data_IF_943384783726
#
_entry.id   IF_943384783726
#
_cell.length_a   1.000
_cell.length_b   1.000
_cell.length_c   1.000
_cell.angle_alpha   90.00
_cell.angle_beta   90.00
_cell.angle_gamma   90.00
#
_symmetry.space_group_name_H-M   'P 1'
#
loop_
_entity.id
_entity.type
_entity.pdbx_description
1 polymer ?
#
# COMPACT_ATOMS: atom_id res chain seq x y z
N UNK A 1 -36.53 53.83 20.66
CA UNK A 1 -35.54 54.96 20.18
C UNK A 1 -35.12 55.24 21.65
N UNK A 2 -33.57 54.68 21.22
CA UNK A 2 -32.50 55.23 22.69
C UNK A 2 -31.97 56.28 22.77
N UNK A 3 -31.04 56.86 23.74
CA UNK A 3 -30.81 58.04 23.86
C UNK A 3 -29.48 58.18 23.52
N UNK A 4 -29.39 59.84 22.59
CA UNK A 4 -27.94 60.12 21.88
C UNK A 4 -27.04 60.12 23.06
N UNK A 5 -25.68 59.61 23.32
CA UNK A 5 -24.74 59.40 23.85
C UNK A 5 -23.85 60.89 23.52
N UNK A 6 -23.31 61.18 25.23
CA UNK A 6 -22.84 62.54 24.71
C UNK A 6 -20.86 62.24 24.07
N UNK A 7 -20.82 62.94 23.57
CA UNK A 7 -19.40 62.90 22.55
C UNK A 7 -18.43 63.21 23.52
N UNK A 8 -17.54 62.57 24.32
CA UNK A 8 -16.10 62.82 24.83
C UNK A 8 -15.02 64.03 23.73
N UNK A 9 -15.07 65.14 24.92
CA UNK A 9 -14.14 65.85 24.58
C UNK A 9 -12.66 65.10 23.88
N UNK A 10 -11.82 65.98 22.92
CA UNK A 10 -10.61 65.39 22.23
C UNK A 10 -9.54 65.55 23.44
N UNK A 11 -8.47 65.01 23.71
CA UNK A 11 -7.17 64.78 24.53
C UNK A 11 -6.31 65.98 23.56
N UNK A 12 -5.94 66.61 24.90
CA UNK A 12 -4.90 68.21 24.36
C UNK A 12 -3.72 67.90 24.42
N UNK A 13 -3.40 66.87 23.80
CA UNK A 13 -1.93 66.50 23.34
C UNK A 13 -2.42 65.60 21.99
N UNK A 14 -1.46 65.64 20.92
CA UNK A 14 -1.48 64.52 19.81
C UNK A 14 -1.12 63.19 20.39
N UNK A 15 -1.69 62.56 20.01
CA UNK A 15 -0.61 61.13 20.32
C UNK A 15 0.01 61.08 19.12
N UNK A 16 1.22 61.29 18.51
CA UNK A 16 2.22 61.15 17.89
C UNK A 16 1.73 59.23 17.10
N UNK A 17 1.81 59.27 15.70
CA UNK A 17 1.10 57.54 15.95
C UNK A 17 3.16 57.11 16.38
N UNK A 18 3.13 55.85 16.90
CA UNK A 18 4.32 55.34 17.26
C UNK A 18 4.76 55.41 15.74
N UNK A 19 5.98 56.73 15.65
CA UNK A 19 7.05 56.66 14.50
C UNK A 19 7.47 55.47 14.25
N UNK A 20 7.28 54.65 13.09
CA UNK A 20 8.23 53.22 12.79
C UNK A 20 9.70 53.56 12.87
N UNK A 21 10.17 53.50 14.49
CA UNK A 21 11.60 53.68 14.51
C UNK A 21 12.20 52.86 13.79
N UNK A 22 12.66 52.90 12.62
CA UNK A 22 13.76 52.24 11.77
C UNK A 22 14.93 51.73 12.56
N UNK A 23 14.72 50.57 12.77
CA UNK A 23 16.29 50.04 13.71
C UNK A 23 17.61 50.84 13.41
N UNK A 24 17.93 51.40 14.47
CA UNK A 24 19.78 51.62 14.19
C UNK A 24 20.06 50.86 13.29
N UNK A 25 20.41 51.32 12.45
CA UNK A 25 21.58 50.34 11.37
C UNK A 25 22.69 50.60 11.93
N UNK A 26 23.61 49.50 12.58
CA UNK A 26 24.69 49.51 12.70
C UNK A 26 25.82 49.61 11.20
N UNK A 27 27.00 50.74 11.02
CA UNK A 27 27.21 51.06 10.15
C UNK A 27 28.42 49.99 9.94
N UNK A 28 28.82 49.19 10.53
CA UNK A 28 29.91 47.96 10.28
C UNK A 28 29.14 46.85 9.54
N UNK A 29 27.57 46.87 9.33
CA UNK A 29 27.25 45.71 8.87
C UNK A 29 26.75 46.15 7.40
N UNK A 30 27.43 45.67 6.38
CA UNK A 30 26.67 45.92 4.91
C UNK A 30 26.57 44.78 4.32
N UNK A 31 24.84 45.20 3.48
CA UNK A 31 24.85 44.15 2.57
C UNK A 31 25.85 43.61 1.29
N UNK A 32 26.10 42.41 1.50
CA UNK A 32 27.06 41.76 0.72
C UNK A 32 26.37 40.43 -0.24
N UNK A 33 25.37 40.63 -1.59
CA UNK A 33 24.59 40.05 -1.83
C UNK A 33 25.67 39.06 -2.44
N UNK A 34 25.61 38.03 -2.90
CA UNK A 34 26.38 36.96 -3.99
C UNK A 34 25.46 37.03 -5.20
N UNK A 35 26.09 37.41 -6.30
CA UNK A 35 25.55 36.89 -7.30
C UNK A 35 25.56 35.37 -7.75
N UNK A 36 25.08 34.97 -8.38
CA UNK A 36 25.19 33.18 -8.72
C UNK A 36 24.52 32.78 -10.09
N UNK A 37 24.69 34.03 -10.74
CA UNK A 37 24.93 33.56 -11.93
C UNK A 37 26.13 32.98 -12.83
N UNK A 38 25.71 32.47 -14.24
CA UNK A 38 26.84 31.83 -14.79
C UNK A 38 28.23 32.45 -14.43
N UNK A 39 29.27 32.06 -14.31
CA UNK A 39 30.90 32.77 -14.24
C UNK A 39 30.75 33.72 -13.25
N UNK A 40 30.12 33.65 -12.19
CA UNK A 40 30.12 35.47 -10.82
C UNK A 40 30.09 34.44 -10.00
N UNK A 41 29.73 34.32 -8.82
CA UNK A 41 30.01 33.59 -7.65
C UNK A 41 30.44 32.03 -7.41
N UNK A 42 30.82 31.66 -6.68
CA UNK A 42 30.61 30.01 -5.95
C UNK A 42 29.09 29.85 -6.11
N UNK A 43 28.97 28.47 -6.96
CA UNK A 43 27.67 28.31 -6.35
C UNK A 43 27.09 27.99 -4.98
N UNK A 44 26.01 28.04 -4.34
CA UNK A 44 26.27 27.69 -3.52
C UNK A 44 25.61 25.93 -3.09
N UNK A 45 25.45 25.03 -2.17
CA UNK A 45 25.52 24.09 -1.72
C UNK A 45 23.96 23.69 -2.27
N UNK A 46 23.67 23.00 -3.25
CA UNK A 46 22.01 22.18 -3.41
C UNK A 46 21.93 21.25 -3.68
N UNK A 47 20.78 20.82 -3.51
CA UNK A 47 20.48 19.36 -3.76
C UNK A 47 20.79 19.01 -4.62
N UNK A 48 21.63 17.60 -4.76
CA UNK A 48 22.17 16.95 -5.78
C UNK A 48 21.85 15.59 -5.75
N UNK A 49 20.87 15.42 -5.06
CA UNK A 49 20.37 13.78 -4.90
C UNK A 49 20.07 13.18 -5.99
N UNK A 50 19.64 13.70 -7.27
CA UNK A 50 19.46 13.60 -8.98
C UNK A 50 20.54 13.39 -9.65
N UNK A 51 21.92 14.38 -8.90
CA UNK A 51 22.46 13.97 -9.73
C UNK A 51 23.84 13.30 -9.14
N UNK A 52 23.42 12.41 -8.29
CA UNK A 52 24.34 11.36 -7.66
C UNK A 52 24.59 10.54 -8.12
N UNK A 53 26.31 9.94 -8.32
CA UNK A 53 26.40 8.32 -8.67
C UNK A 53 25.54 7.30 -7.52
N UNK A 54 25.08 7.03 -7.64
CA UNK A 54 24.24 5.99 -6.70
C UNK A 54 24.95 4.70 -6.81
N UNK A 55 24.82 4.11 -5.85
CA UNK A 55 25.86 2.55 -5.48
C UNK A 55 25.59 1.31 -6.82
N UNK A 56 25.53 0.75 -7.34
CA UNK A 56 25.28 -0.28 -7.97
C UNK A 56 24.31 -0.70 -7.86
N UNK A 57 23.47 -1.55 -6.50
CA UNK A 57 22.59 -2.01 -5.83
C UNK A 57 21.42 -1.09 -6.79
N UNK A 58 21.90 0.51 -5.83
CA UNK A 58 20.39 1.45 -6.01
C UNK A 58 20.27 1.54 -7.70
N UNK A 59 21.47 1.78 -8.35
CA UNK A 59 21.15 1.37 -9.86
C UNK A 59 20.29 0.25 -10.49
N UNK A 60 20.97 -0.93 -10.01
CA UNK A 60 19.88 -2.17 -10.57
C UNK A 60 18.46 -2.22 -9.90
N UNK A 61 18.19 -1.95 -9.02
CA UNK A 61 16.62 -2.05 -8.62
C UNK A 61 16.37 -0.75 -8.89
N UNK A 62 16.64 0.19 -9.25
CA UNK A 62 15.94 1.51 -10.13
C UNK A 62 15.77 1.29 -11.70
N UNK A 63 16.39 0.32 -12.11
CA UNK A 63 16.66 -0.14 -13.51
C UNK A 63 15.99 -0.92 -14.27
N UNK A 64 15.60 -2.30 -12.81
CA UNK A 64 14.68 -3.29 -12.97
C UNK A 64 13.04 -2.88 -13.02
N UNK A 65 12.62 -2.05 -12.14
CA UNK A 65 11.53 -1.10 -11.96
C UNK A 65 11.13 -0.53 -13.01
N UNK A 66 12.07 0.26 -13.73
CA UNK A 66 11.75 1.05 -15.19
C UNK A 66 11.84 -0.22 -15.99
N UNK A 67 12.59 -0.94 -16.55
CA UNK A 67 12.64 -2.00 -17.37
C UNK A 67 11.04 -2.84 -17.28
N UNK A 68 10.55 -2.91 -16.07
CA UNK A 68 9.05 -3.68 -15.86
C UNK A 68 8.00 -3.09 -16.41
N UNK A 69 8.14 -1.46 -16.55
CA UNK A 69 7.48 -0.13 -16.71
C UNK A 69 7.49 -0.12 -18.30
N UNK A 70 8.69 -0.29 -18.81
CA UNK A 70 9.06 -0.20 -20.06
C UNK A 70 8.78 -0.86 -21.29
N UNK A 71 8.87 -2.33 -20.66
CA UNK A 71 8.55 -3.50 -21.23
C UNK A 71 7.18 -3.69 -21.37
N UNK A 72 6.46 -4.59 -22.76
CA UNK A 72 5.38 -5.04 -22.45
C UNK A 72 4.81 -6.02 -21.32
N UNK A 73 4.51 -6.45 -20.53
CA UNK A 73 4.48 -7.33 -19.72
C UNK A 73 3.03 -8.38 -19.74
N UNK A 74 3.10 -9.49 -19.75
CA UNK A 74 2.51 -10.30 -19.84
C UNK A 74 1.32 -10.64 -19.63
N UNK A 75 -0.29 -10.69 -19.59
CA UNK A 75 -1.09 -10.47 -18.50
C UNK A 75 -1.13 -11.51 -17.22
N UNK A 76 -0.96 -12.54 -17.60
CA UNK A 76 -0.47 -13.21 -16.32
C UNK A 76 0.26 -12.98 -15.69
N UNK A 77 1.06 -12.12 -15.26
CA UNK A 77 2.15 -11.06 -14.47
C UNK A 77 1.23 -9.76 -13.80
N UNK A 78 0.92 -9.10 -15.13
CA UNK A 78 0.30 -8.10 -15.06
C UNK A 78 -0.55 -7.84 -13.91
N UNK A 79 -1.89 -8.63 -14.48
CA UNK A 79 -2.88 -8.94 -12.92
C UNK A 79 -1.71 -8.77 -11.52
N UNK A 80 -1.06 -8.54 -11.17
CA UNK A 80 -0.23 -8.37 -9.88
C UNK A 80 -0.27 -7.35 -9.69
N UNK A 81 -0.57 -6.06 -10.66
CA UNK A 81 -0.05 -4.70 -10.41
C UNK A 81 -1.47 -4.32 -10.11
N UNK A 82 -2.73 -5.28 -10.54
CA UNK A 82 -4.36 -4.20 -9.94
C UNK A 82 -4.46 -5.55 -8.97
N UNK A 83 -4.65 -4.56 -7.56
CA UNK A 83 -4.38 -5.18 -6.26
C UNK A 83 -6.09 -4.56 -5.84
N UNK A 84 -6.39 -5.65 -4.81
CA UNK A 84 -7.70 -4.91 -3.61
C UNK A 84 -7.15 -3.47 -3.17
N UNK A 85 -8.17 -2.74 -3.38
CA UNK A 85 -8.20 -1.40 -2.73
C UNK A 85 -7.84 -1.10 -1.59
N UNK A 86 -7.64 -0.03 -1.18
CA UNK A 86 -7.48 0.39 0.49
C UNK A 86 -8.36 -0.60 1.57
N UNK A 87 -9.46 0.03 1.41
CA UNK A 87 -10.86 -0.35 2.36
C UNK A 87 -10.65 -1.87 2.25
N UNK A 88 -10.97 -2.77 0.99
CA UNK A 88 -10.82 -3.59 0.90
C UNK A 88 -9.91 -4.78 2.09
N UNK A 89 -8.75 -4.52 1.51
CA UNK A 89 -7.69 -5.09 2.21
C UNK A 89 -7.90 -4.38 3.79
N UNK A 90 -8.33 -3.95 4.16
CA UNK A 90 -8.24 -3.04 5.71
C UNK A 90 -8.78 -4.27 6.35
N UNK A 91 -10.83 -4.25 5.86
CA UNK A 91 -11.71 -5.65 5.75
C UNK A 91 -10.76 -7.05 5.81
N UNK A 92 -10.44 -7.24 5.08
CA UNK A 92 -9.40 -8.55 5.27
C UNK A 92 -8.60 -8.48 6.09
N UNK A 93 -8.02 -7.91 6.60
CA UNK A 93 -7.11 -8.20 7.34
C UNK A 93 -7.73 -7.92 8.85
N UNK A 94 -8.37 -7.31 9.08
CA UNK A 94 -9.28 -6.68 9.93
C UNK A 94 -9.66 -7.98 10.63
N UNK A 95 -10.53 -8.52 9.94
CA UNK A 95 -11.21 -10.34 9.92
C UNK A 95 -10.10 -11.33 10.17
N UNK A 96 -8.69 -11.51 9.54
CA UNK A 96 -7.38 -12.05 9.69
C UNK A 96 -6.80 -11.71 10.81
N UNK A 97 -6.82 -11.11 11.48
CA UNK A 97 -6.23 -10.52 12.90
C UNK A 97 -6.75 -11.60 14.25
N UNK A 98 -8.52 -11.91 13.75
CA UNK A 98 -9.25 -12.39 14.64
C UNK A 98 -8.75 -14.33 14.47
N UNK A 99 -8.28 -14.12 13.26
CA UNK A 99 -8.17 -16.25 12.73
C UNK A 99 -6.36 -16.26 12.72
N UNK A 100 -5.47 -15.19 14.16
CA UNK A 100 -3.87 -15.46 13.73
C UNK A 100 -3.89 -16.88 14.14
N UNK A 101 -3.23 -18.05 13.81
CA UNK A 101 -2.34 -18.66 14.38
C UNK A 101 -1.63 -19.13 15.33
N UNK A 102 -1.69 -19.42 16.91
CA UNK A 102 -0.78 -19.41 17.67
C UNK A 102 0.85 -19.25 17.81
N UNK A 103 1.20 -18.63 18.64
CA UNK A 103 2.18 -18.45 18.40
C UNK A 103 2.94 -19.44 19.01
N UNK A 104 4.39 -19.48 19.05
CA UNK A 104 5.14 -20.56 20.01
C UNK A 104 4.93 -20.80 21.75
N UNK A 105 4.88 -19.79 21.88
CA UNK A 105 4.96 -19.36 23.83
C UNK A 105 3.14 -19.83 23.46
N UNK A 106 2.27 -19.13 22.79
CA UNK A 106 0.64 -20.01 23.44
C UNK A 106 0.90 -21.21 22.92
N UNK A 107 1.34 -21.62 22.25
CA UNK A 107 1.49 -23.28 21.94
C UNK A 107 1.89 -24.00 23.09
N UNK A 108 2.94 -23.71 23.79
CA UNK A 108 3.77 -23.74 24.37
C UNK A 108 2.71 -24.36 26.28
N UNK A 109 2.13 -23.11 26.04
CA UNK A 109 1.11 -22.77 27.66
C UNK A 109 0.06 -23.68 27.06
N UNK A 110 -0.78 -23.64 25.65
CA UNK A 110 -1.51 -24.59 25.50
C UNK A 110 -1.45 -26.30 26.12
N UNK A 111 -0.05 -26.58 25.67
CA UNK A 111 0.18 -28.13 25.66
C UNK A 111 0.47 -28.29 26.98
N UNK A 112 0.68 -27.12 27.81
CA UNK A 112 1.10 -27.23 29.05
C UNK A 112 -0.08 -27.48 29.50
N UNK A 113 -1.16 -26.59 29.65
CA UNK A 113 -2.30 -27.03 30.20
C UNK A 113 -3.06 -28.41 29.76
N UNK A 114 -3.25 -28.67 28.07
CA UNK A 114 -3.65 -29.77 28.06
C UNK A 114 -3.25 -31.09 28.85
N UNK A 115 -1.82 -31.00 29.17
CA UNK A 115 -1.37 -32.22 29.74
C UNK A 115 -1.72 -31.94 31.04
N UNK A 116 -2.20 -30.80 31.76
CA UNK A 116 -2.23 -31.02 33.07
C UNK A 116 -3.72 -31.11 33.47
N UNK A 117 -4.66 -30.97 32.59
CA UNK A 117 -5.63 -31.14 32.02
C UNK A 117 -6.21 -32.82 32.44
N UNK A 118 -5.61 -33.24 31.01
CA UNK A 118 -5.37 -34.74 31.21
C UNK A 118 -4.98 -35.76 31.98
N UNK A 119 -3.94 -35.30 32.77
CA UNK A 119 -3.60 -35.78 34.32
C UNK A 119 -4.14 -35.91 35.05
N UNK A 120 -5.43 -34.68 35.17
CA UNK A 120 -6.34 -34.90 36.04
C UNK A 120 -7.64 -35.69 35.43
N UNK A 121 -7.73 -36.55 34.64
CA UNK A 121 -8.49 -37.38 33.97
C UNK A 121 -9.47 -36.50 32.73
N UNK A 122 -9.53 -35.24 32.89
CA UNK A 122 -10.09 -35.39 31.17
C UNK A 122 -9.69 -35.78 29.99
N UNK A 123 -10.44 -36.20 29.71
CA UNK A 123 -10.07 -36.65 27.84
C UNK A 123 -9.95 -35.84 26.92
N UNK A 124 -9.36 -35.90 26.20
CA UNK A 124 -8.27 -34.60 25.06
C UNK A 124 -9.31 -34.04 24.42
N UNK A 125 -10.49 -34.62 23.77
CA UNK A 125 -11.16 -34.20 23.04
C UNK A 125 -12.04 -33.27 23.71
N UNK A 126 -12.37 -33.28 25.38
CA UNK A 126 -12.88 -31.94 26.14
C UNK A 126 -12.49 -31.31 25.93
N UNK A 127 -10.89 -31.25 26.04
CA UNK A 127 -9.96 -30.25 26.42
C UNK A 127 -9.38 -29.26 25.51
N UNK A 128 -9.45 -29.67 24.11
CA UNK A 128 -9.18 -29.27 22.95
C UNK A 128 -10.01 -28.95 21.54
N UNK A 129 -10.75 -28.36 21.48
CA UNK A 129 -11.58 -27.78 20.30
C UNK A 129 -10.60 -27.62 19.42
N UNK A 130 -11.26 -27.74 18.36
CA UNK A 130 -10.30 -27.54 16.77
C UNK A 130 -10.25 -25.85 16.72
N UNK A 131 -9.11 -25.55 16.93
CA UNK A 131 -8.94 -23.74 16.33
C UNK A 131 -9.19 -23.66 14.88
N UNK A 132 -9.94 -22.34 14.66
CA UNK A 132 -10.38 -21.52 13.70
C UNK A 132 -9.03 -20.98 13.19
N UNK A 133 -8.21 -20.98 12.22
CA UNK A 133 -7.13 -20.22 11.87
C UNK A 133 -7.12 -20.27 10.22
N UNK A 134 -6.29 -18.96 10.29
CA UNK A 134 -5.95 -18.60 8.76
C UNK A 134 -4.84 -19.72 8.52
N UNK A 135 -5.17 -20.40 7.03
CA UNK A 135 -3.93 -21.31 6.55
C UNK A 135 -3.15 -20.53 5.89
N UNK A 136 -1.71 -21.07 5.67
CA UNK A 136 -0.98 -20.53 5.16
C UNK A 136 0.23 -21.60 4.79
N UNK A 137 1.34 -21.02 3.56
CA UNK A 137 2.26 -21.71 3.20
C UNK A 137 1.27 -22.71 1.71
N UNK A 138 2.26 -21.99 0.73
CA UNK A 138 1.98 -22.18 -0.63
C UNK A 138 1.21 -23.46 -0.87
N UNK A 139 2.00 -24.30 -0.62
CA UNK A 139 1.44 -25.99 -1.23
C UNK A 139 0.49 -26.36 -0.40
N UNK A 140 0.15 -26.02 0.96
CA UNK A 140 -0.94 -26.24 1.85
C UNK A 140 -2.41 -25.40 1.01
N UNK A 141 -2.36 -24.16 1.02
CA UNK A 141 -3.19 -23.49 0.35
C UNK A 141 -3.69 -23.66 -0.96
N UNK A 142 -2.65 -24.32 -1.51
CA UNK A 142 -3.27 -24.88 -3.12
C UNK A 142 -3.79 -26.02 -2.97
N UNK A 143 -3.55 -26.83 -2.08
CA UNK A 143 -4.34 -28.22 -1.81
C UNK A 143 -5.77 -27.84 -1.27
N UNK A 144 -6.00 -27.03 -0.31
CA UNK A 144 -6.95 -26.70 0.02
C UNK A 144 -8.21 -25.95 -0.98
N UNK A 145 -7.49 -25.03 -1.96
CA UNK A 145 -8.07 -24.73 -2.99
C UNK A 145 -8.38 -25.68 -4.12
N UNK A 146 -7.46 -26.93 -4.27
CA UNK A 146 -8.13 -27.75 -5.13
C UNK A 146 -9.10 -28.65 -4.27
N UNK A 147 -9.08 -29.08 -2.86
CA UNK A 147 -10.45 -29.42 -2.39
C UNK A 147 -11.27 -28.65 -2.67
N UNK A 148 -11.32 -27.45 -2.86
CA UNK A 148 -12.54 -26.31 -2.62
C UNK A 148 -13.02 -26.30 -1.32
N UNK A 149 -11.89 -26.34 -0.18
CA UNK A 149 -11.80 -26.15 1.12
C UNK A 149 -12.00 -24.61 1.79
N UNK A 150 -11.20 -23.83 0.64
CA UNK A 150 -10.83 -22.44 0.88
C UNK A 150 -11.99 -21.68 0.58
N UNK A 151 -12.47 -20.93 1.23
CA UNK A 151 -13.68 -20.07 1.28
C UNK A 151 -13.28 -18.56 0.88
N UNK A 152 -11.65 -18.27 1.29
CA UNK A 152 -11.61 -16.97 0.40
C UNK A 152 -9.90 -17.23 0.35
N UNK A 153 -9.05 -16.81 -0.54
CA UNK A 153 -7.52 -16.79 -0.83
C UNK A 153 -6.97 -15.73 -1.07
N UNK A 154 -6.36 -14.82 -0.06
CA UNK A 154 -5.54 -13.64 -0.16
C UNK A 154 -3.97 -14.22 -0.88
N UNK A 155 -3.44 -13.39 -2.18
CA UNK A 155 -2.47 -13.28 -2.95
C UNK A 155 -1.49 -12.14 -2.62
N UNK A 156 -0.36 -12.31 -2.40
CA UNK A 156 0.77 -11.22 -2.32
C UNK A 156 1.10 -10.57 -3.94
N UNK A 157 1.18 -9.53 -3.62
CA UNK A 157 1.79 -8.51 -5.17
C UNK A 157 3.24 -8.56 -5.03
N UNK A 158 4.04 -8.81 -4.53
CA UNK A 158 5.48 -8.54 -4.27
C UNK A 158 6.35 -10.14 -3.82
N UNK A 159 5.90 -11.18 -4.51
CA UNK A 159 6.35 -12.34 -4.28
C UNK A 159 7.48 -12.10 -5.36
N UNK A 160 8.66 -12.55 -4.91
CA UNK A 160 9.97 -12.96 -5.76
C UNK A 160 10.38 -14.46 -5.38
N UNK A 161 10.66 -15.51 -6.26
CA UNK A 161 10.01 -15.54 -7.56
C UNK A 161 8.40 -15.00 -7.81
N UNK A 162 8.27 -14.85 -8.85
CA UNK A 162 6.70 -14.48 -9.27
C UNK A 162 5.95 -16.21 -9.58
N UNK A 163 6.66 -16.83 -10.38
CA UNK A 163 6.32 -18.52 -10.64
C UNK A 163 5.83 -19.20 -9.14
N UNK A 164 6.02 -18.81 -8.19
CA UNK A 164 5.42 -19.58 -7.23
C UNK A 164 4.18 -18.76 -7.25
N UNK A 165 3.31 -17.84 -7.43
CA UNK A 165 1.82 -17.32 -7.03
C UNK A 165 1.07 -17.22 -8.73
N UNK A 166 2.27 -17.57 -10.06
CA UNK A 166 1.36 -17.15 -11.06
C UNK A 166 0.33 -17.82 -11.67
N UNK A 167 0.20 -18.88 -11.01
CA UNK A 167 -0.51 -19.67 -11.60
C UNK A 167 -2.00 -20.20 -10.52
N UNK A 168 -1.60 -19.32 -9.45
CA UNK A 168 -2.69 -19.06 -8.41
C UNK A 168 -4.06 -18.51 -8.14
N UNK A 169 -4.04 -17.32 -9.58
CA UNK A 169 -5.33 -16.60 -9.69
C UNK A 169 -6.43 -17.81 -10.55
N UNK A 170 -5.65 -18.28 -11.43
CA UNK A 170 -6.02 -19.13 -12.70
C UNK A 170 -6.76 -20.64 -11.97
N UNK A 171 -5.78 -21.12 -10.98
CA UNK A 171 -6.46 -22.40 -9.89
C UNK A 171 -7.26 -21.70 -9.31
N UNK A 172 -7.76 -20.51 -8.42
CA UNK A 172 -8.68 -20.26 -7.86
C UNK A 172 -10.07 -19.93 -8.43
N UNK A 173 -9.48 -19.39 -9.92
CA UNK A 173 -11.10 -19.48 -11.08
C UNK A 173 -11.50 -20.67 -11.43
N UNK A 174 -10.18 -21.83 -11.79
CA UNK A 174 -10.94 -22.93 -12.19
C UNK A 174 -11.88 -24.23 -10.86
N UNK A 175 -11.18 -23.78 -9.63
CA UNK A 175 -11.69 -24.03 -8.75
C UNK A 175 -13.26 -24.02 -7.90
N UNK A 176 -13.74 -22.37 -8.64
CA UNK A 176 -14.75 -21.54 -7.78
C UNK A 176 -14.63 -20.82 -6.57
N UNK A 177 -13.14 -20.48 -6.72
CA UNK A 177 -12.77 -19.90 -4.66
C UNK A 177 -12.52 -18.67 -5.49
N UNK A 178 -13.00 -17.86 -4.12
CA UNK A 178 -13.01 -16.21 -4.34
C UNK A 178 -11.03 -15.84 -4.02
N UNK A 179 -11.09 -14.97 -4.77
CA UNK A 179 -9.24 -14.98 -4.46
C UNK A 179 -8.77 -13.22 -4.72
N UNK A 180 -8.23 -12.56 -3.83
CA UNK A 180 -7.70 -11.24 -4.11
C UNK A 180 -6.53 -10.86 -3.80
N UNK A 181 -5.54 -10.14 -4.69
CA UNK A 181 -4.18 -9.75 -4.67
C UNK A 181 -4.51 -8.84 -3.77
N UNK A 182 -3.55 -8.76 -2.96
CA UNK A 182 -3.03 -7.38 -2.22
C UNK A 182 -1.94 -6.81 -2.14
N UNK A 183 -1.71 -5.83 -1.50
CA UNK A 183 -0.09 -5.36 -1.28
C UNK A 183 0.04 -5.55 -0.35
N UNK A 184 1.73 -6.63 -0.29
CA UNK A 184 3.02 -6.92 0.34
C UNK A 184 2.13 -8.13 1.34
N UNK A 185 3.76 -8.89 0.80
CA UNK A 185 3.72 -10.55 1.48
C UNK A 185 4.17 -10.23 2.67
N UNK A 186 4.95 -8.57 3.29
CA UNK A 186 5.48 -8.58 4.74
C UNK A 186 4.17 -8.71 5.28
N UNK A 187 2.78 -7.67 5.17
CA UNK A 187 1.41 -7.89 5.42
C UNK A 187 1.05 -8.95 5.92
N UNK A 188 0.65 -10.02 5.16
CA UNK A 188 0.76 -11.35 5.03
C UNK A 188 1.28 -11.98 6.33
N UNK A 189 2.70 -11.85 6.16
CA UNK A 189 3.75 -12.25 7.68
C UNK A 189 3.66 -12.01 8.42
N UNK A 190 2.71 -11.16 8.69
CA UNK A 190 2.57 -10.30 9.92
C UNK A 190 1.16 -10.95 10.72
N UNK A 191 0.48 -11.30 9.92
CA UNK A 191 -0.89 -12.28 10.69
C UNK A 191 -0.82 -13.51 10.76
N UNK A 192 0.66 -14.04 10.47
CA UNK A 192 1.18 -15.45 10.71
C UNK A 192 1.99 -15.87 11.33
N UNK A 193 2.99 -14.46 12.07
CA UNK A 193 3.98 -14.71 12.41
C UNK A 193 5.16 -15.45 12.02
N UNK A 194 5.55 -14.24 10.55
CA UNK A 194 6.61 -14.95 9.85
C UNK A 194 6.97 -13.35 9.62
N UNK A 195 8.21 -13.66 8.76
CA UNK A 195 8.65 -12.09 8.00
C UNK A 195 7.75 -11.84 6.97
N UNK A 196 7.42 -12.82 6.08
CA UNK A 196 6.58 -13.15 4.91
C UNK A 196 5.61 -14.07 5.07
N UNK A 197 4.70 -13.94 4.02
CA UNK A 197 3.68 -15.15 3.53
C UNK A 197 3.56 -14.80 2.04
N UNK A 198 3.44 -15.70 1.40
CA UNK A 198 3.06 -15.54 -0.17
C UNK A 198 1.30 -15.32 -0.71
N UNK A 199 0.96 -16.20 0.67
CA UNK A 199 -0.25 -17.00 0.45
C UNK A 199 -1.12 -16.81 1.50
N UNK A 200 -2.54 -16.61 2.06
CA UNK A 200 -3.18 -16.82 3.08
C UNK A 200 -4.30 -17.45 2.23
N UNK A 201 -5.36 -18.47 3.58
CA UNK A 201 -6.59 -18.95 3.24
C UNK A 201 -7.08 -18.75 4.23
N UNK A 202 -8.61 -18.48 4.22
CA UNK A 202 -9.69 -18.86 4.98
C UNK A 202 -10.17 -20.05 4.69
N UNK A 203 -10.44 -21.01 5.79
CA UNK A 203 -11.50 -21.86 5.00
C UNK A 203 -12.66 -22.00 6.08
N UNK A 204 -12.39 -21.89 7.38
CA UNK A 204 -13.79 -21.68 8.02
C UNK A 204 -13.75 -20.64 8.88
N UNK A 205 -14.46 -19.98 9.60
CA UNK A 205 -15.05 -19.17 10.32
C UNK A 205 -15.79 -19.47 11.56
N UNK A 206 -15.93 -19.05 12.86
CA UNK A 206 -16.76 -18.66 13.66
C UNK A 206 -18.00 -18.36 13.20
N UNK A 207 -19.48 -18.65 13.52
CA UNK A 207 -20.31 -18.41 13.25
C UNK A 207 -21.04 -16.93 13.30
N UNK A 208 -20.48 -16.07 14.50
CA UNK A 208 -20.14 -14.58 14.43
C UNK A 208 -19.49 -13.73 13.26
N UNK A 209 -18.54 -14.67 12.93
CA UNK A 209 -17.73 -13.93 11.79
C UNK A 209 -18.35 -14.19 10.67
N UNK A 210 -19.28 -15.20 10.10
CA UNK A 210 -19.58 -15.53 9.25
C UNK A 210 -20.00 -14.28 8.23
N UNK A 211 -20.86 -13.20 8.62
CA UNK A 211 -21.58 -12.16 7.91
C UNK A 211 -20.53 -11.68 7.80
N UNK A 212 -19.60 -11.32 8.13
CA UNK A 212 -18.09 -10.10 7.79
C UNK A 212 -17.49 -11.14 6.34
N UNK A 213 -17.17 -12.60 6.54
CA UNK A 213 -16.56 -13.43 5.78
C UNK A 213 -17.19 -13.28 4.24
N UNK A 214 -19.01 -13.91 4.35
CA UNK A 214 -19.84 -13.39 3.22
C UNK A 214 -19.79 -11.88 2.87
N UNK A 215 -20.10 -10.99 3.64
CA UNK A 215 -19.70 -9.66 2.93
C UNK A 215 -18.19 -9.57 2.19
N UNK A 216 -17.32 -9.67 2.88
CA UNK A 216 -16.15 -9.94 1.90
C UNK A 216 -15.74 -10.43 0.79
N UNK A 217 -16.01 -12.11 0.79
CA UNK A 217 -16.05 -12.57 -0.43
C UNK A 217 -17.46 -11.55 -1.38
N UNK A 218 -18.25 -11.28 -1.18
CA UNK A 218 -19.46 -10.73 -2.25
C UNK A 218 -18.35 -9.29 -2.92
N UNK A 219 -17.99 -8.67 -1.98
CA UNK A 219 -16.97 -7.56 -2.15
C UNK A 219 -15.89 -7.55 -3.04
N UNK A 220 -15.48 -9.00 -2.70
CA UNK A 220 -14.33 -9.46 -3.60
C UNK A 220 -15.11 -10.13 -5.04
N UNK A 221 -15.89 -11.04 -5.25
CA UNK A 221 -16.45 -11.14 -6.49
C UNK A 221 -16.93 -10.46 -7.17
N UNK A 222 -17.65 -8.94 -6.62
CA UNK A 222 -18.50 -8.12 -7.49
C UNK A 222 -17.26 -7.19 -7.72
N UNK A 223 -16.79 -6.52 -7.12
CA UNK A 223 -15.89 -5.13 -6.61
C UNK A 223 -14.29 -5.68 -7.20
N UNK A 224 -13.66 -6.37 -6.99
CA UNK A 224 -12.44 -6.93 -7.58
C UNK A 224 -12.51 -8.03 -9.03
N UNK A 225 -13.41 -9.26 -8.83
CA UNK A 225 -13.42 -10.53 -9.41
C UNK A 225 -13.58 -9.73 -11.07
N UNK A 226 -14.79 -9.30 -10.63
CA UNK A 226 -15.59 -8.84 -12.27
C UNK A 226 -15.09 -7.50 -12.74
N UNK A 227 -14.74 -6.78 -12.32
CA UNK A 227 -13.74 -5.70 -13.01
C UNK A 227 -12.70 -6.02 -13.09
N UNK A 228 -11.91 -7.06 -12.64
CA UNK A 228 -10.23 -7.33 -12.97
C UNK A 228 -10.63 -8.23 -14.15
N UNK A 229 -11.32 -9.50 -14.13
CA UNK A 229 -10.98 -10.71 -14.67
C UNK A 229 -11.38 -11.09 -16.33
N UNK A 230 -12.56 -10.33 -16.91
CA UNK A 230 -12.92 -10.18 -18.30
C UNK A 230 -11.96 -9.67 -19.38
N UNK A 231 -10.93 -8.47 -18.39
CA UNK A 231 -9.66 -7.86 -18.82
C UNK A 231 -8.74 -8.61 -18.79
N UNK A 232 -8.02 -8.64 -17.59
CA UNK A 232 -7.01 -8.82 -17.13
C UNK A 232 -6.42 -10.05 -17.47
N UNK A 233 -7.04 -11.36 -18.02
CA UNK A 233 -6.59 -12.19 -19.01
C UNK A 233 -6.20 -11.58 -20.34
N UNK A 234 -6.36 -10.79 -20.91
CA UNK A 234 -6.63 -10.23 -22.29
C UNK A 234 -5.01 -8.59 -22.06
N UNK A 235 -5.48 -7.89 -20.83
CA UNK A 235 -5.11 -6.80 -20.89
C UNK A 235 -3.33 -7.03 -20.68
N UNK A 236 -2.69 -6.49 -21.41
CA UNK A 236 -0.93 -6.65 -21.20
C UNK A 236 -1.05 -5.54 -20.62
N UNK A 237 0.30 -5.31 -19.61
CA UNK A 237 0.51 -4.70 -18.69
C UNK A 237 2.15 -3.65 -19.25
N UNK A 238 2.37 -2.92 -18.48
CA UNK A 238 3.73 -1.99 -19.01
C UNK A 238 3.61 -0.83 -20.53
N UNK A 239 4.59 -1.18 -21.18
CA UNK A 239 4.92 0.12 -22.38
C UNK A 239 4.63 1.60 -22.04
N UNK A 240 4.58 1.53 -20.99
CA UNK A 240 4.16 2.67 -20.42
C UNK A 240 5.61 4.20 -20.33
N UNK A 241 5.61 5.07 -21.54
CA UNK A 241 6.89 5.87 -21.52
C UNK A 241 7.40 7.08 -20.50
N UNK A 242 8.90 7.09 -20.81
CA UNK A 242 9.46 8.09 -19.38
C UNK A 242 8.82 9.63 -19.80
N UNK A 243 8.54 10.34 -18.50
CA UNK A 243 8.62 11.82 -18.56
C UNK A 243 8.83 12.36 -19.65
N UNK A 244 9.78 12.65 -19.94
CA UNK A 244 10.61 13.49 -20.61
C UNK A 244 10.36 13.10 -22.25
N UNK A 245 10.12 11.75 -22.63
CA UNK A 245 9.41 11.27 -23.48
C UNK A 245 7.83 11.73 -24.30
N UNK A 246 7.25 11.62 -23.07
CA UNK A 246 5.89 11.76 -22.84
C UNK A 246 5.60 13.26 -23.08
N UNK A 247 6.93 14.02 -22.47
CA UNK A 247 6.83 15.97 -22.93
C UNK A 247 6.90 16.17 -24.01
N UNK A 248 8.23 15.36 -25.25
CA UNK A 248 8.51 15.25 -26.18
C UNK A 248 7.39 15.52 -27.51
N UNK A 249 6.73 14.51 -27.42
CA UNK A 249 5.52 14.16 -27.56
C UNK A 249 4.30 14.90 -27.62
N UNK A 250 3.86 15.37 -26.22
CA UNK A 250 2.89 16.51 -26.18
C UNK A 250 2.94 17.55 -26.60
N UNK A 251 4.99 18.05 -26.65
CA UNK A 251 4.83 19.30 -27.47
C UNK A 251 4.65 19.24 -29.02
N UNK A 252 5.23 18.06 -29.28
CA UNK A 252 5.00 17.63 -30.38
C UNK A 252 3.35 17.91 -31.75
N UNK A 253 2.71 17.16 -30.73
CA UNK A 253 1.06 17.66 -30.77
C UNK A 253 0.43 18.40 -30.89
N UNK A 254 0.64 19.55 -29.81
CA UNK A 254 0.49 20.58 -29.64
C UNK A 254 1.06 21.81 -30.10
N UNK A 255 2.19 21.35 -30.84
CA UNK A 255 2.33 22.14 -32.66
C UNK A 255 1.63 21.59 -33.59
N UNK A 256 1.53 20.51 -33.94
CA UNK A 256 0.42 20.09 -34.78
C UNK A 256 -0.52 20.33 -34.47
N UNK A 257 -1.18 20.27 -33.55
CA UNK A 257 -2.82 20.88 -33.42
C UNK A 257 -2.95 22.45 -33.07
N UNK A 258 -1.63 22.97 -33.23
CA UNK A 258 -2.34 24.87 -33.45
C UNK A 258 -1.77 25.01 -35.09
N UNK A 259 -1.04 23.79 -35.95
CA UNK A 259 -0.76 23.97 -36.99
C UNK A 259 -2.15 23.79 -37.74
N UNK A 260 -3.24 23.01 -37.62
CA UNK A 260 -4.49 22.42 -37.97
C UNK A 260 -5.29 23.70 -37.55
N UNK A 261 -5.46 24.07 -36.87
CA UNK A 261 -6.52 24.90 -36.16
C UNK A 261 -6.63 25.94 -37.02
N UNK A 262 -6.42 26.18 -38.46
CA UNK A 262 -6.50 27.12 -38.98
C UNK A 262 -7.46 27.75 -40.06
#
# INVERSE_FOLDING_TARGET
MPPKGKKAAPAPFPQSKPGNKKPAKNPLIEKRPRNYGIGQDIQPQRNLSRMVRWPAYVRLQRQKKILNMRLKVPPAIAQFQHVADRNLATQAFKLLNKYRPETKADKKERLTKEATAISEGKKKEDVSKKPYTAKFGLNHVVGLVENKKASLVLIANDVDPIELVVYLPALCRKMGVPYAIVKGKARLGTVVHQKTAAVLALTEVRSEDKTELSKLVSAVNDGYLESHHKDASRHWGGGIMGAKANARMDKRRKAIESAIKI
#
